data_IF_754890959895
#
_entry.id   IF_754890959895
#
_cell.length_a   1.000
_cell.length_b   1.000
_cell.length_c   1.000
_cell.angle_alpha   90.00
_cell.angle_beta   90.00
_cell.angle_gamma   90.00
#
_symmetry.space_group_name_H-M   'P 1'
#
loop_
_entity.id
_entity.type
_entity.pdbx_description
1 polymer ?
#
# COMPACT_ATOMS: atom_id res chain seq x y z
N UNK A 1 7.38 7.62 -4.52
CA UNK A 1 7.61 7.63 -2.90
C UNK A 1 7.62 6.31 -2.84
N UNK A 2 8.02 5.83 -1.18
CA UNK A 2 7.87 4.27 -0.71
C UNK A 2 7.00 3.88 0.00
N UNK A 3 5.99 2.98 -0.27
CA UNK A 3 5.08 2.14 0.32
C UNK A 3 5.86 1.26 1.33
N UNK A 4 5.88 1.48 2.69
CA UNK A 4 6.27 0.42 3.12
C UNK A 4 4.53 0.40 4.24
N UNK A 5 4.76 -1.47 4.08
CA UNK A 5 3.16 -2.06 4.54
C UNK A 5 3.64 -3.48 5.81
N UNK A 6 3.08 -3.33 6.64
CA UNK A 6 3.41 -4.66 7.92
C UNK A 6 1.95 -4.98 7.61
N UNK A 7 2.25 -6.26 7.48
CA UNK A 7 0.61 -7.04 7.79
C UNK A 7 0.61 -7.43 8.68
N UNK A 8 -1.16 -7.67 9.47
CA UNK A 8 -1.25 -8.71 10.64
C UNK A 8 -0.44 -10.08 11.25
N UNK A 9 -0.22 -10.86 9.50
CA UNK A 9 0.26 -12.34 9.57
C UNK A 9 1.58 -11.92 10.20
N UNK A 10 2.38 -10.78 9.80
CA UNK A 10 3.72 -10.41 10.04
C UNK A 10 4.88 -10.58 8.73
N UNK A 11 4.35 -10.75 7.65
CA UNK A 11 4.39 -10.27 6.16
C UNK A 11 4.71 -9.03 5.95
N UNK A 12 5.58 -8.48 4.90
CA UNK A 12 6.49 -7.05 5.12
C UNK A 12 6.79 -6.76 3.94
N UNK A 13 6.30 -5.41 3.10
CA UNK A 13 6.30 -5.57 1.40
C UNK A 13 6.55 -4.41 1.59
N UNK A 14 7.64 -3.46 0.88
CA UNK A 14 7.73 -2.18 -0.15
C UNK A 14 7.67 -2.17 -1.23
N UNK A 15 6.86 -1.12 -1.44
CA UNK A 15 6.46 -0.71 -3.37
C UNK A 15 6.62 0.46 -3.45
N UNK A 16 7.35 0.60 -4.43
CA UNK A 16 7.45 2.03 -5.23
C UNK A 16 6.14 2.69 -5.75
N UNK A 17 5.95 3.58 -5.21
CA UNK A 17 4.02 4.17 -5.42
C UNK A 17 4.63 5.54 -6.07
N UNK A 18 3.76 6.28 -6.86
CA UNK A 18 3.39 7.09 -7.35
C UNK A 18 2.53 8.01 -6.31
N UNK A 19 1.50 7.33 -5.53
CA UNK A 19 0.46 7.99 -4.49
C UNK A 19 0.22 6.86 -3.91
N UNK A 20 -0.35 7.57 -2.44
CA UNK A 20 -1.18 6.55 -1.13
C UNK A 20 -2.15 7.66 -0.38
N UNK A 21 -2.80 7.07 -0.36
CA UNK A 21 -4.54 7.52 0.79
C UNK A 21 -5.01 6.68 1.39
N UNK A 22 -5.74 6.73 2.25
CA UNK A 22 -6.81 6.10 3.15
C UNK A 22 -8.00 6.30 2.97
N UNK A 23 -8.99 5.43 2.08
CA UNK A 23 -10.35 6.05 1.80
C UNK A 23 -10.78 4.51 1.99
N UNK A 24 -12.39 4.45 2.72
CA UNK A 24 -13.44 3.74 2.67
C UNK A 24 -12.72 2.10 3.34
N UNK A 25 -12.02 2.56 4.11
CA UNK A 25 -11.70 1.26 5.07
C UNK A 25 -10.28 0.76 4.68
N UNK A 26 -9.58 1.35 3.17
CA UNK A 26 -8.77 0.65 2.54
C UNK A 26 -7.78 1.76 2.38
N UNK A 27 -6.22 1.13 2.45
CA UNK A 27 -5.10 1.75 2.31
C UNK A 27 -5.28 1.53 0.30
N UNK A 28 -5.14 2.71 -0.03
CA UNK A 28 -5.36 3.22 -1.57
C UNK A 28 -3.84 3.17 -2.12
N UNK A 29 -3.49 2.42 -3.03
CA UNK A 29 -2.22 3.60 -3.78
C UNK A 29 -2.35 3.22 -5.68
N UNK A 30 -1.56 3.41 -6.04
CA UNK A 30 -1.33 3.83 -7.15
C UNK A 30 0.00 3.73 -7.99
N UNK A 31 0.13 3.04 -8.63
CA UNK A 31 1.72 2.70 -9.62
C UNK A 31 1.49 3.03 -11.02
N UNK A 32 2.03 3.98 -11.40
CA UNK A 32 1.80 4.70 -12.53
C UNK A 32 2.55 4.12 -14.16
N UNK A 33 3.32 3.29 -13.69
CA UNK A 33 4.28 2.13 -14.70
C UNK A 33 4.72 1.09 -14.08
N UNK A 34 4.69 -0.35 -15.43
CA UNK A 34 5.45 -1.38 -15.27
C UNK A 34 4.32 -2.35 -15.23
N UNK A 35 4.23 -3.70 -14.97
CA UNK A 35 3.83 -4.70 -14.78
C UNK A 35 2.61 -4.87 -13.54
N UNK A 36 3.05 -3.65 -12.64
CA UNK A 36 2.07 -4.02 -11.54
C UNK A 36 1.12 -2.35 -11.44
N UNK A 37 1.55 -1.25 -12.63
CA UNK A 37 0.90 -0.35 -12.49
C UNK A 37 -0.30 -0.82 -12.62
N UNK A 38 -1.42 0.32 -12.31
CA UNK A 38 -2.82 0.39 -11.65
C UNK A 38 -2.97 0.99 -10.73
N UNK A 39 -4.53 1.00 -9.96
CA UNK A 39 -4.96 1.35 -8.55
C UNK A 39 -5.03 0.12 -7.66
N UNK A 40 -4.59 0.34 -6.41
CA UNK A 40 -4.25 -0.90 -5.92
C UNK A 40 -5.37 -1.00 -4.55
N UNK A 41 -6.02 -1.81 -3.85
CA UNK A 41 -6.80 -1.22 -2.21
C UNK A 41 -6.53 -2.58 -1.78
N UNK A 42 -5.27 -2.06 -0.31
CA UNK A 42 -5.58 -3.29 0.64
C UNK A 42 -6.37 -2.74 1.97
N UNK A 43 -7.49 -3.43 2.55
CA UNK A 43 -8.26 -3.32 3.87
C UNK A 43 -7.49 -3.24 4.61
N UNK A 44 -7.35 -1.93 5.44
CA UNK A 44 -6.97 -1.85 6.47
C UNK A 44 -7.01 -2.88 7.81
N UNK A 45 -7.94 -3.52 7.98
CA UNK A 45 -8.04 -4.90 8.83
C UNK A 45 -6.87 -5.91 8.64
N UNK A 46 -5.99 -5.84 7.35
CA UNK A 46 -5.17 -6.73 7.31
C UNK A 46 -3.48 -6.21 7.59
N UNK A 47 -3.73 -4.97 7.59
CA UNK A 47 -2.87 -4.31 7.84
C UNK A 47 -2.49 -3.89 9.64
N UNK A 48 -1.47 -4.46 9.98
CA UNK A 48 -1.09 -3.69 11.02
C UNK A 48 -0.30 -2.43 11.19
N UNK A 49 0.86 -1.78 10.51
CA UNK A 49 1.16 -0.66 10.07
C UNK A 49 1.61 -0.36 8.73
N UNK A 50 1.58 0.83 8.11
CA UNK A 50 1.94 1.47 6.81
C UNK A 50 2.81 2.56 7.24
N UNK A 51 3.99 3.03 6.41
CA UNK A 51 4.69 4.14 6.34
C UNK A 51 5.30 4.45 5.03
N UNK A 52 5.05 5.54 5.21
CA UNK A 52 5.52 6.49 3.96
C UNK A 52 6.65 7.65 4.14
N UNK A 53 8.35 6.87 4.11
CA UNK A 53 8.82 8.05 4.19
C UNK A 53 8.99 9.59 3.70
#
# INVERSE_FOLDING_TARGET
MYLNIEYRDGKKEQKSVDDCSVKDGCLKYYIRTGVSAGTHYIPLDTIKEFKTP
#
